data_IF_901899155479
#
_entry.id   IF_901899155479
#
_cell.length_a   1.000
_cell.length_b   1.000
_cell.length_c   1.000
_cell.angle_alpha   90.00
_cell.angle_beta   90.00
_cell.angle_gamma   90.00
#
_symmetry.space_group_name_H-M   'P 1'
#
loop_
_entity.id
_entity.type
_entity.pdbx_description
1 polymer ?
#
# COMPACT_ATOMS: atom_id res chain seq x y z
N UNK A 1 -66.94 -10.07 -42.31
CA UNK A 1 -67.09 -10.87 -40.85
C UNK A 1 -66.30 -11.71 -40.21
N UNK A 2 -64.98 -11.02 -39.39
CA UNK A 2 -64.05 -11.75 -39.07
C UNK A 2 -63.73 -10.98 -37.90
N UNK A 3 -63.90 -12.05 -36.62
CA UNK A 3 -63.72 -11.38 -35.52
C UNK A 3 -61.85 -11.21 -34.91
N UNK A 4 -61.50 -10.42 -34.48
CA UNK A 4 -60.02 -10.38 -33.80
C UNK A 4 -60.12 -11.06 -32.88
N UNK A 5 -58.47 -11.98 -32.62
CA UNK A 5 -58.35 -12.93 -31.84
C UNK A 5 -57.51 -11.43 -30.31
N UNK A 6 -57.72 -11.45 -29.37
CA UNK A 6 -57.47 -11.34 -28.12
C UNK A 6 -55.82 -11.68 -27.86
N UNK A 7 -55.04 -10.73 -27.52
CA UNK A 7 -53.81 -11.28 -27.36
C UNK A 7 -53.74 -11.02 -25.71
N UNK A 8 -53.72 -12.05 -25.35
CA UNK A 8 -53.03 -12.34 -24.01
C UNK A 8 -51.81 -11.83 -23.64
N UNK A 9 -51.67 -10.65 -23.14
CA UNK A 9 -50.03 -10.08 -22.30
C UNK A 9 -49.89 -11.14 -21.13
N UNK A 10 -49.31 -12.21 -21.41
CA UNK A 10 -48.50 -12.66 -20.30
C UNK A 10 -47.38 -11.67 -19.77
N UNK A 11 -47.56 -11.06 -19.11
CA UNK A 11 -46.86 -10.00 -17.93
C UNK A 11 -45.64 -11.21 -17.57
N UNK A 12 -44.94 -12.09 -17.87
CA UNK A 12 -43.85 -13.12 -17.31
C UNK A 12 -42.80 -11.44 -16.42
N UNK A 13 -43.58 -11.69 -15.68
CA UNK A 13 -42.11 -11.22 -14.58
C UNK A 13 -41.32 -11.82 -13.93
N UNK A 14 -40.08 -11.45 -14.85
CA UNK A 14 -39.19 -12.19 -15.08
C UNK A 14 -38.34 -11.46 -13.79
N UNK A 15 -38.37 -11.01 -12.66
CA UNK A 15 -37.73 -11.19 -11.78
C UNK A 15 -36.94 -11.99 -11.26
N UNK A 16 -36.23 -12.49 -11.57
CA UNK A 16 -35.35 -14.13 -11.31
C UNK A 16 -34.33 -13.08 -10.86
N UNK A 17 -34.35 -12.96 -9.31
CA UNK A 17 -32.92 -12.71 -8.45
C UNK A 17 -32.01 -13.45 -8.89
N UNK A 18 -31.64 -12.55 -10.22
CA UNK A 18 -29.91 -12.56 -10.24
C UNK A 18 -29.47 -12.14 -8.99
N UNK A 19 -29.06 -13.14 -8.26
CA UNK A 19 -27.59 -13.30 -6.93
C UNK A 19 -26.24 -12.18 -7.47
N UNK A 20 -26.46 -11.28 -6.94
CA UNK A 20 -25.76 -9.87 -7.13
C UNK A 20 -24.18 -10.66 -7.55
N UNK A 21 -23.68 -11.10 -8.41
CA UNK A 21 -22.16 -11.71 -8.80
C UNK A 21 -20.97 -10.85 -7.27
N UNK A 22 -21.66 -9.60 -6.91
CA UNK A 22 -20.97 -9.32 -5.96
C UNK A 22 -20.68 -10.18 -4.80
N UNK A 23 -21.43 -11.17 -4.20
CA UNK A 23 -21.33 -12.10 -3.50
C UNK A 23 -20.46 -13.09 -3.55
N UNK A 24 -19.73 -13.61 -4.94
CA UNK A 24 -18.97 -14.38 -5.04
C UNK A 24 -17.59 -14.15 -4.50
N UNK A 25 -16.95 -14.32 -3.52
CA UNK A 25 -15.56 -14.14 -2.80
C UNK A 25 -14.91 -15.27 -3.25
N UNK A 26 -13.74 -14.69 -3.80
CA UNK A 26 -12.64 -15.78 -4.12
C UNK A 26 -11.99 -16.38 -2.43
N UNK A 27 -12.12 -17.84 -3.02
CA UNK A 27 -12.02 -18.52 -1.38
C UNK A 27 -10.68 -18.49 -0.71
N UNK A 28 -9.22 -18.10 -1.83
CA UNK A 28 -7.78 -17.48 -1.17
C UNK A 28 -7.67 -15.85 -1.09
N UNK A 29 -8.17 -15.81 -0.22
CA UNK A 29 -7.30 -14.15 -0.04
C UNK A 29 -5.33 -13.77 -0.12
N UNK A 30 -4.88 -14.80 -0.64
CA UNK A 30 -3.15 -14.57 -1.27
C UNK A 30 -3.65 -14.41 -2.60
N UNK A 31 -4.67 -15.08 -3.49
CA UNK A 31 -4.84 -14.73 -5.01
C UNK A 31 -5.46 -13.17 -4.81
N UNK A 32 -6.13 -12.72 -4.33
CA UNK A 32 -6.84 -11.13 -4.92
C UNK A 32 -5.68 -10.79 -4.49
N UNK A 33 -4.84 -10.21 -3.56
CA UNK A 33 -3.85 -9.61 -3.57
C UNK A 33 -2.71 -9.34 -4.52
N UNK A 34 -2.70 -11.02 -4.98
CA UNK A 34 -1.83 -11.06 -6.09
C UNK A 34 -2.29 -10.33 -7.46
N UNK A 35 -3.62 -10.77 -8.29
CA UNK A 35 -4.09 -10.59 -8.99
C UNK A 35 -4.21 -9.03 -8.87
N UNK A 36 -4.69 -8.03 -7.95
CA UNK A 36 -4.84 -6.93 -8.15
C UNK A 36 -3.67 -5.85 -7.69
N UNK A 37 -2.29 -6.22 -6.94
CA UNK A 37 -1.32 -5.97 -6.73
C UNK A 37 -0.02 -6.50 -7.04
N UNK A 38 0.59 -6.52 -7.98
CA UNK A 38 2.11 -7.02 -8.10
C UNK A 38 2.99 -5.97 -6.96
N UNK A 39 2.76 -5.07 -6.62
CA UNK A 39 3.79 -3.72 -5.68
C UNK A 39 3.56 -4.96 -4.03
N UNK A 40 2.04 -4.93 -3.60
CA UNK A 40 1.76 -5.00 -2.62
C UNK A 40 2.16 -7.05 -1.97
N UNK A 41 1.82 -7.71 -3.36
CA UNK A 41 2.26 -8.76 -3.36
C UNK A 41 3.58 -9.45 -3.22
N UNK A 42 4.32 -8.60 -4.14
CA UNK A 42 5.88 -8.94 -3.98
C UNK A 42 6.68 -8.68 -2.43
N UNK A 43 5.96 -7.51 -1.35
CA UNK A 43 6.73 -6.82 -0.54
C UNK A 43 5.95 -7.95 0.23
N UNK A 44 4.43 -8.32 0.45
CA UNK A 44 3.99 -9.09 1.48
C UNK A 44 5.00 -10.36 1.15
N UNK A 45 5.57 -11.05 0.45
CA UNK A 45 6.46 -11.91 0.55
C UNK A 45 7.71 -11.65 1.96
N UNK A 46 7.59 -10.46 2.37
CA UNK A 46 9.15 -9.88 3.23
C UNK A 46 8.63 -10.21 4.15
N UNK A 47 7.00 -10.36 4.80
CA UNK A 47 6.49 -10.27 6.13
C UNK A 47 6.94 -12.13 6.70
N UNK A 48 7.25 -12.09 8.20
CA UNK A 48 6.71 -12.93 8.70
C UNK A 48 5.24 -14.33 8.31
N UNK A 49 5.16 -15.22 8.26
CA UNK A 49 4.11 -16.15 7.82
C UNK A 49 2.98 -15.61 8.43
N UNK A 50 2.84 -15.34 10.01
CA UNK A 50 1.37 -15.11 10.59
C UNK A 50 1.06 -14.39 10.20
N UNK A 51 1.85 -12.90 10.15
CA UNK A 51 1.95 -11.39 9.57
C UNK A 51 1.38 -11.27 8.23
N UNK A 52 2.04 -12.24 7.54
CA UNK A 52 1.62 -12.17 5.74
C UNK A 52 0.05 -12.24 5.54
N UNK A 53 -0.85 -13.86 6.20
CA UNK A 53 -1.61 -14.23 5.97
C UNK A 53 -2.33 -12.77 6.69
N UNK A 54 -2.16 -12.35 7.56
CA UNK A 54 -3.16 -11.26 8.45
C UNK A 54 -3.21 -10.10 7.58
N UNK A 55 -2.04 -9.71 7.04
CA UNK A 55 -2.29 -8.73 5.90
C UNK A 55 -2.68 -9.08 4.36
N UNK A 56 -2.63 -10.16 4.45
CA UNK A 56 -3.65 -10.82 3.08
C UNK A 56 -5.07 -10.83 3.42
N UNK A 57 -5.30 -11.44 4.43
CA UNK A 57 -7.22 -10.78 4.77
C UNK A 57 -7.02 -9.31 4.83
N UNK A 58 -6.44 -8.12 5.22
CA UNK A 58 -6.51 -6.96 5.16
C UNK A 58 -6.96 -6.48 3.82
N UNK A 59 -6.22 -6.90 3.07
CA UNK A 59 -6.03 -6.29 1.81
C UNK A 59 -7.09 -6.88 0.46
N UNK A 60 -7.40 -7.92 1.14
CA UNK A 60 -8.54 -8.73 0.81
C UNK A 60 -9.75 -8.01 0.90
N UNK A 61 -10.41 -7.84 2.23
CA UNK A 61 -11.53 -6.94 2.74
C UNK A 61 -11.35 -5.53 2.32
N UNK A 62 -10.03 -4.63 2.12
CA UNK A 62 -10.17 -3.38 1.46
C UNK A 62 -10.44 -3.43 0.52
N UNK A 63 -9.98 -4.46 -0.49
CA UNK A 63 -10.41 -4.54 -1.87
C UNK A 63 -11.83 -4.62 -2.09
N UNK A 64 -12.67 -5.12 -1.28
CA UNK A 64 -13.69 -5.86 -1.40
C UNK A 64 -14.14 -4.82 -1.24
N UNK A 65 -14.65 -3.92 -0.23
CA UNK A 65 -14.64 -2.00 0.04
C UNK A 65 -14.62 -1.45 -1.50
N UNK A 66 -13.55 -1.76 -2.00
CA UNK A 66 -13.27 -0.75 -2.69
C UNK A 66 -14.17 -1.31 -4.02
N UNK A 67 -13.95 -2.54 -4.15
CA UNK A 67 -15.14 -3.19 -5.21
C UNK A 67 -16.59 -2.94 -5.27
N UNK A 68 -17.21 -2.90 -4.12
CA UNK A 68 -18.64 -2.59 -3.68
C UNK A 68 -18.76 -1.61 -4.38
N UNK A 69 -17.82 -0.30 -4.40
CA UNK A 69 -18.22 0.57 -5.16
C UNK A 69 -18.01 0.68 -6.69
N UNK A 70 -16.73 0.47 -7.29
CA UNK A 70 -16.20 0.45 -8.12
C UNK A 70 -17.11 -1.09 -9.54
N UNK A 71 -17.42 -1.93 -8.84
CA UNK A 71 -17.91 -2.72 -10.30
C UNK A 71 -19.66 -2.88 -9.95
N UNK A 72 -20.06 -1.43 -9.16
CA UNK A 72 -21.59 -1.58 -8.75
C UNK A 72 -22.26 -1.31 -10.12
N UNK A 73 -23.14 -1.90 -11.17
CA UNK A 73 -23.79 -1.47 -11.76
C UNK A 73 -24.65 0.33 -11.96
N UNK A 74 -24.93 0.88 -10.60
CA UNK A 74 -24.88 1.97 -10.72
C UNK A 74 -25.23 2.83 -9.31
N UNK A 75 -24.89 4.06 -8.98
CA UNK A 75 -24.44 4.54 -7.78
C UNK A 75 -26.03 4.16 -6.76
N UNK A 76 -27.25 3.49 -6.65
CA UNK A 76 -28.18 3.01 -5.83
C UNK A 76 -27.32 1.61 -5.46
N UNK A 77 -27.42 0.35 -5.97
CA UNK A 77 -26.39 -0.39 -5.85
C UNK A 77 -25.54 -0.02 -5.04
N UNK A 78 -24.46 0.53 -5.52
CA UNK A 78 -22.97 1.45 -4.52
C UNK A 78 -23.82 1.21 -2.85
N UNK A 79 -24.72 2.27 -2.95
CA UNK A 79 -25.11 2.55 -1.65
C UNK A 79 -25.65 1.52 -1.00
N UNK A 80 -26.26 0.29 -1.28
CA UNK A 80 -26.83 -0.70 -0.79
C UNK A 80 -26.04 -1.49 -0.19
N UNK A 81 -24.47 -1.82 -1.53
CA UNK A 81 -23.63 -2.86 -0.91
C UNK A 81 -22.99 -2.41 -0.07
N UNK A 82 -22.35 -0.58 0.74
CA UNK A 82 -21.34 -0.23 1.22
C UNK A 82 -22.42 0.19 2.73
N UNK A 83 -24.03 -0.45 2.45
CA UNK A 83 -24.75 0.10 3.66
C UNK A 83 -24.32 -1.76 4.29
N UNK A 84 -24.77 -2.62 3.60
CA UNK A 84 -24.86 -3.57 3.92
C UNK A 84 -23.20 -4.47 4.51
N UNK A 85 -22.18 -3.39 3.92
CA UNK A 85 -20.65 -3.55 4.61
C UNK A 85 -20.41 -2.87 5.80
N UNK A 86 -21.27 -1.77 6.15
CA UNK A 86 -21.35 -0.96 7.44
C UNK A 86 -22.35 -1.95 8.20
N UNK A 87 -23.41 -2.58 8.37
CA UNK A 87 -23.62 -3.46 8.92
C UNK A 87 -23.39 -4.60 9.58
N UNK A 88 -21.85 -5.21 8.38
CA UNK A 88 -21.77 -6.43 9.16
C UNK A 88 -20.45 -5.66 10.38
N UNK A 89 -19.75 -4.35 9.51
CA UNK A 89 -18.89 -3.83 10.48
C UNK A 89 -19.75 -3.68 11.85
N UNK A 90 -21.29 -3.41 11.89
CA UNK A 90 -21.79 -3.24 13.24
C UNK A 90 -21.77 -4.37 14.09
N UNK A 91 -22.21 -5.68 13.15
CA UNK A 91 -22.05 -6.97 13.76
C UNK A 91 -21.32 -7.64 14.28
N UNK A 92 -19.91 -7.33 13.34
CA UNK A 92 -18.52 -7.91 13.90
C UNK A 92 -18.62 -7.36 15.53
N UNK A 93 -18.60 -6.28 15.67
CA UNK A 93 -17.88 -5.69 16.64
C UNK A 93 -19.61 -5.85 17.78
N UNK A 94 -20.64 -5.77 17.45
CA UNK A 94 -21.77 -6.77 18.69
C UNK A 94 -21.35 -8.04 18.84
N UNK A 95 -20.33 -8.86 18.42
CA UNK A 95 -20.47 -10.40 18.48
C UNK A 95 -21.06 -11.23 17.48
N UNK A 96 -21.74 -11.08 16.66
CA UNK A 96 -22.87 -11.26 15.71
C UNK A 96 -22.44 -11.92 14.55
N UNK A 97 -23.17 -12.69 13.73
CA UNK A 97 -22.47 -13.41 12.50
C UNK A 97 -22.89 -12.55 11.51
N UNK A 98 -21.87 -12.53 10.63
CA UNK A 98 -21.14 -11.22 9.26
C UNK A 98 -22.29 -11.87 8.12
N UNK A 99 -22.83 -11.44 7.43
CA UNK A 99 -23.80 -11.51 6.55
C UNK A 99 -23.03 -12.00 5.26
N UNK A 100 -21.45 -10.68 4.81
CA UNK A 100 -20.46 -11.23 3.76
C UNK A 100 -19.61 -12.09 4.10
N UNK A 101 -19.66 -13.34 3.26
CA UNK A 101 -18.25 -13.84 3.50
C UNK A 101 -16.91 -13.35 3.27
N UNK A 102 -17.05 -11.91 2.27
CA UNK A 102 -15.77 -11.25 2.97
C UNK A 102 -15.35 -10.59 3.94
N UNK A 103 -16.30 -10.40 4.99
CA UNK A 103 -16.67 -10.10 6.40
C UNK A 103 -16.07 -10.40 7.40
N UNK A 104 -15.76 -12.07 6.62
CA UNK A 104 -15.40 -12.58 8.11
C UNK A 104 -13.76 -12.47 7.98
N UNK A 105 -13.31 -12.00 6.82
CA UNK A 105 -11.78 -11.75 6.91
C UNK A 105 -11.32 -10.70 8.09
N UNK A 106 -12.31 -9.43 7.74
CA UNK A 106 -12.12 -8.43 9.05
C UNK A 106 -12.57 -9.21 10.25
N UNK A 107 -13.63 -9.75 10.49
CA UNK A 107 -13.97 -10.32 11.89
C UNK A 107 -12.52 -11.01 12.64
N UNK A 108 -12.15 -12.10 11.49
CA UNK A 108 -10.83 -12.66 12.33
C UNK A 108 -9.47 -11.77 12.54
N UNK A 109 -9.66 -10.56 11.68
CA UNK A 109 -8.32 -9.61 12.10
C UNK A 109 -8.81 -8.84 13.38
N UNK A 110 -10.06 -8.51 13.62
CA UNK A 110 -10.81 -7.67 15.00
C UNK A 110 -10.62 -8.76 16.12
N UNK A 111 -11.01 -9.92 16.04
CA UNK A 111 -10.71 -11.05 17.03
C UNK A 111 -9.23 -11.21 17.02
N UNK A 112 -8.15 -11.25 16.06
CA UNK A 112 -7.19 -11.98 16.55
C UNK A 112 -6.05 -10.58 16.60
N UNK A 113 -6.09 -9.46 16.62
CA UNK A 113 -5.29 -8.46 16.13
C UNK A 113 -6.08 -7.49 16.96
N UNK A 114 -7.56 -7.43 17.28
CA UNK A 114 -7.70 -6.15 17.54
C UNK A 114 -7.81 -4.81 17.06
N UNK A 115 -7.98 -4.74 15.24
CA UNK A 115 -8.62 -3.73 14.76
C UNK A 115 -9.78 -3.07 15.41
N UNK A 116 -9.60 -1.57 15.34
CA UNK A 116 -10.83 -0.82 15.76
C UNK A 116 -11.71 -0.54 14.87
N UNK A 117 -13.03 -0.49 14.94
CA UNK A 117 -14.42 -0.41 14.54
C UNK A 117 -14.08 0.91 13.86
N UNK A 118 -13.77 2.44 14.27
CA UNK A 118 -13.71 3.28 13.76
C UNK A 118 -12.76 3.40 12.25
N UNK A 119 -11.65 2.54 12.95
CA UNK A 119 -10.73 2.17 11.01
C UNK A 119 -11.44 1.68 10.07
N UNK A 120 -12.49 0.58 10.35
CA UNK A 120 -13.00 0.14 9.52
C UNK A 120 -14.08 1.19 8.76
N UNK A 121 -15.04 1.65 9.79
CA UNK A 121 -15.45 2.63 9.33
C UNK A 121 -15.38 3.80 8.35
N UNK A 122 -14.10 4.38 9.08
CA UNK A 122 -13.62 5.18 8.03
C UNK A 122 -13.12 5.29 6.70
N UNK A 123 -12.87 3.83 6.60
CA UNK A 123 -12.08 3.22 4.97
C UNK A 123 -13.84 3.21 4.11
N UNK A 124 -15.07 2.33 4.67
CA UNK A 124 -16.32 2.64 4.05
C UNK A 124 -16.63 4.02 3.96
N UNK A 125 -16.29 4.94 4.53
CA UNK A 125 -16.49 6.21 4.47
C UNK A 125 -15.98 6.95 3.35
N UNK A 126 -14.45 6.50 3.18
CA UNK A 126 -13.47 7.22 2.25
C UNK A 126 -14.19 6.60 0.58
N UNK A 127 -14.71 4.87 0.87
CA UNK A 127 -15.23 4.39 -0.35
C UNK A 127 -17.04 4.90 -0.39
N UNK A 128 -17.42 5.97 0.51
CA UNK A 128 -18.67 6.68 -0.22
C UNK A 128 -18.92 7.67 -0.59
N UNK A 129 -17.20 8.49 -0.58
CA UNK A 129 -16.92 9.60 -1.26
C UNK A 129 -16.65 9.48 -2.60
N UNK A 130 -16.98 8.32 -3.17
CA UNK A 130 -16.75 7.88 -4.61
C UNK A 130 -17.79 7.39 -5.37
N UNK A 131 -19.34 7.35 -4.61
CA UNK A 131 -20.55 7.18 -5.16
C UNK A 131 -21.16 7.84 -6.36
N UNK A 132 -20.24 9.13 -5.78
CA UNK A 132 -21.33 9.97 -6.92
C UNK A 132 -19.89 10.76 -7.93
N UNK A 133 -20.12 11.16 -8.83
CA UNK A 133 -19.42 12.14 -9.79
C UNK A 133 -18.85 13.55 -8.63
N UNK A 134 -17.77 13.14 -8.36
CA UNK A 134 -16.96 13.89 -7.54
C UNK A 134 -15.43 14.47 -7.80
N UNK A 135 -15.14 16.07 -7.41
CA UNK A 135 -14.11 16.69 -7.81
C UNK A 135 -13.95 16.93 -6.21
N UNK A 136 -12.88 16.84 -5.34
CA UNK A 136 -12.05 17.27 -4.61
C UNK A 136 -12.49 19.33 -4.46
N UNK A 137 -12.47 19.60 -3.53
CA UNK A 137 -12.63 21.19 -3.52
C UNK A 137 -11.28 21.56 -3.20
N UNK A 138 -10.53 21.21 -2.18
CA UNK A 138 -9.04 21.73 -2.14
C UNK A 138 -7.93 20.80 -1.16
N UNK A 139 -6.60 21.09 -1.17
CA UNK A 139 -6.15 19.47 -0.52
C UNK A 139 -6.27 19.48 0.74
N UNK A 140 -7.03 19.76 1.54
CA UNK A 140 -7.87 19.45 2.75
C UNK A 140 -8.70 18.30 2.55
N UNK A 141 -9.39 18.27 1.69
CA UNK A 141 -10.74 17.52 1.41
C UNK A 141 -9.69 16.58 0.18
N UNK A 142 -8.53 16.69 -0.49
CA UNK A 142 -7.86 15.43 -0.75
C UNK A 142 -7.04 15.18 0.26
N UNK A 143 -6.34 15.26 1.17
CA UNK A 143 -5.97 14.64 2.43
C UNK A 143 -6.74 13.89 3.32
N UNK A 144 -8.15 13.71 3.17
CA UNK A 144 -9.60 13.54 3.86
C UNK A 144 -9.32 12.38 3.16
N UNK A 145 -9.94 12.43 1.85
CA UNK A 145 -10.08 11.13 0.96
C UNK A 145 -8.54 10.24 1.53
N UNK A 146 -7.36 10.84 1.11
CA UNK A 146 -6.36 9.93 1.32
C UNK A 146 -5.98 9.09 2.51
N UNK A 147 -6.61 10.19 3.69
CA UNK A 147 -6.50 9.44 4.80
C UNK A 147 -7.83 7.98 5.00
N UNK A 148 -8.66 8.30 4.52
CA UNK A 148 -10.37 7.66 4.80
C UNK A 148 -9.68 5.99 3.44
N UNK A 149 -9.10 6.27 2.37
CA UNK A 149 -9.03 4.92 1.51
C UNK A 149 -7.58 4.39 1.70
N UNK A 150 -6.76 4.86 2.30
CA UNK A 150 -5.49 4.20 2.81
C UNK A 150 -4.92 4.82 3.92
N UNK A 151 -4.90 6.17 4.23
CA UNK A 151 -4.31 6.22 5.67
C UNK A 151 -5.03 5.65 7.12
N UNK A 152 -5.77 4.75 7.26
CA UNK A 152 -6.43 4.22 8.03
C UNK A 152 -5.99 2.47 7.97
N UNK A 153 -5.95 2.10 6.80
CA UNK A 153 -5.11 0.92 6.47
C UNK A 153 -3.81 0.74 6.91
N UNK A 154 -3.07 1.78 6.67
CA UNK A 154 -1.77 2.20 8.03
C UNK A 154 -2.02 1.68 9.11
N UNK A 155 -3.52 2.15 10.33
CA UNK A 155 -3.70 2.17 11.22
C UNK A 155 -3.57 0.11 11.51
N UNK A 156 -4.65 0.06 10.68
CA UNK A 156 -4.96 -1.16 10.77
C UNK A 156 -3.47 -2.41 10.38
N UNK A 157 -2.62 -2.01 9.84
CA UNK A 157 -1.27 -2.37 9.47
C UNK A 157 -0.47 -2.52 10.42
N UNK A 158 -0.40 -1.30 11.67
CA UNK A 158 0.22 -1.46 12.67
C UNK A 158 -0.81 -2.24 14.01
N UNK A 159 -1.81 -2.47 13.82
CA UNK A 159 -2.29 -3.69 14.93
C UNK A 159 -2.25 -4.52 14.55
N UNK A 160 -2.42 -5.46 12.89
CA UNK A 160 -1.38 -6.61 12.87
C UNK A 160 -0.15 -6.57 13.01
N UNK A 161 1.03 -5.99 12.67
CA UNK A 161 2.26 -5.91 13.40
C UNK A 161 2.34 -5.55 14.47
N UNK A 162 1.66 -5.73 15.35
CA UNK A 162 1.61 -5.20 16.97
C UNK A 162 2.22 -4.09 17.36
N UNK A 163 2.12 -2.81 16.45
CA UNK A 163 2.56 -1.87 17.19
C UNK A 163 1.08 -0.91 17.52
N UNK A 164 1.40 -0.36 18.80
CA UNK A 164 0.19 0.61 19.24
C UNK A 164 0.57 1.65 19.70
N UNK A 165 1.37 2.49 19.34
CA UNK A 165 2.55 3.82 19.56
C UNK A 165 2.01 5.08 18.70
N UNK A 166 0.91 6.09 19.59
CA UNK A 166 0.77 7.13 18.74
C UNK A 166 1.65 7.62 18.12
N UNK A 167 3.16 7.55 17.73
CA UNK A 167 4.08 8.14 16.63
C UNK A 167 4.47 7.36 15.88
N UNK A 168 4.49 6.37 16.06
CA UNK A 168 4.63 5.18 14.83
C UNK A 168 2.60 5.00 13.85
N UNK A 169 1.75 5.26 14.37
CA UNK A 169 0.51 5.56 13.85
C UNK A 169 0.35 6.54 13.02
N UNK A 170 1.02 7.69 13.77
CA UNK A 170 0.55 9.07 12.69
C UNK A 170 1.70 8.71 11.70
N UNK A 171 2.69 8.13 11.71
CA UNK A 171 3.58 7.84 10.71
C UNK A 171 3.42 6.62 9.59
N UNK A 172 2.41 5.55 10.28
CA UNK A 172 1.99 4.79 9.30
C UNK A 172 1.10 5.44 8.16
N UNK A 173 -0.19 6.25 9.11
CA UNK A 173 -1.06 7.05 8.45
C UNK A 173 -0.75 8.36 6.98
N UNK A 174 0.89 8.46 7.47
CA UNK A 174 1.51 9.76 6.29
C UNK A 174 1.81 8.75 5.44
N UNK A 175 2.46 7.06 5.42
CA UNK A 175 2.76 5.91 4.65
C UNK A 175 1.61 5.96 3.67
N UNK A 176 0.32 5.80 4.38
CA UNK A 176 -0.57 5.54 3.68
C UNK A 176 -1.23 6.55 2.52
N UNK A 177 -1.09 7.82 3.12
CA UNK A 177 -1.83 8.95 2.06
C UNK A 177 -0.64 8.96 1.23
N UNK A 178 0.70 8.96 1.31
CA UNK A 178 1.58 9.23 0.08
C UNK A 178 1.59 7.75 -0.77
N UNK A 179 0.82 6.74 -0.59
CA UNK A 179 0.75 5.53 -1.13
C UNK A 179 -0.30 6.12 -2.30
N UNK A 180 -1.37 6.88 -1.71
CA UNK A 180 -2.72 7.28 -2.33
C UNK A 180 -2.60 8.22 -3.48
N UNK A 181 -1.79 9.42 -2.45
CA UNK A 181 -1.63 10.38 -3.72
C UNK A 181 -0.69 9.73 -5.11
N UNK A 182 -0.15 8.39 -4.89
CA UNK A 182 0.86 7.62 -5.90
C UNK A 182 -0.38 7.45 -6.90
N UNK A 183 -1.28 6.44 -6.13
CA UNK A 183 -2.52 5.90 -6.89
C UNK A 183 -3.40 7.02 -7.72
N UNK A 184 -3.56 8.28 -7.00
CA UNK A 184 -4.42 9.22 -8.21
C UNK A 184 -3.79 9.77 -8.82
N UNK A 185 -2.12 9.91 -8.53
CA UNK A 185 -1.31 10.81 -9.73
C UNK A 185 -1.08 9.54 -11.14
N UNK A 186 -1.69 8.44 -10.66
CA UNK A 186 -1.26 7.28 -11.95
C UNK A 186 -2.10 7.31 -12.59
N UNK A 187 -3.66 7.64 -11.92
CA UNK A 187 -4.81 6.77 -12.40
C UNK A 187 -5.72 8.10 -13.10
N UNK A 188 -5.00 9.50 -12.95
CA UNK A 188 -6.04 10.31 -13.34
C UNK A 188 -7.03 9.97 -14.75
N UNK A 189 -6.74 9.34 -15.85
CA UNK A 189 -7.25 9.34 -17.27
C UNK A 189 -8.18 8.88 -16.70
N UNK A 190 -7.87 6.65 -15.67
CA UNK A 190 -8.94 6.05 -15.62
C UNK A 190 -9.86 6.61 -13.98
N UNK A 191 -9.50 7.88 -13.65
CA UNK A 191 -10.24 8.20 -12.33
C UNK A 191 -11.61 9.07 -13.08
N UNK A 192 -11.16 10.11 -14.12
CA UNK A 192 -11.46 11.16 -15.01
C UNK A 192 -12.83 10.24 -15.76
N UNK A 193 -12.70 9.05 -16.49
CA UNK A 193 -13.38 8.32 -17.04
C UNK A 193 -15.05 7.77 -16.15
N UNK A 194 -14.19 7.34 -15.19
CA UNK A 194 -15.28 7.41 -13.65
C UNK A 194 -15.73 8.42 -13.20
N UNK A 195 -15.90 9.49 -13.84
CA UNK A 195 -16.11 10.73 -12.95
C UNK A 195 -15.88 11.14 -11.88
N UNK A 196 -14.38 11.00 -11.33
CA UNK A 196 -14.14 10.94 -10.29
C UNK A 196 -12.90 12.28 -10.68
N UNK A 197 -12.32 13.33 -9.82
CA UNK A 197 -11.49 13.94 -9.89
C UNK A 197 -10.46 14.20 -8.59
N UNK A 198 -9.46 13.92 -8.48
CA UNK A 198 -8.96 14.00 -7.00
C UNK A 198 -7.75 14.88 -6.95
N UNK A 199 -7.97 15.78 -8.78
CA UNK A 199 -6.90 17.17 -8.41
C UNK A 199 -8.00 18.20 -7.70
N UNK A 200 -7.34 18.45 -6.55
CA UNK A 200 -8.03 20.05 -6.13
C UNK A 200 -8.77 21.09 -6.78
N UNK A 201 -10.23 21.52 -7.20
CA UNK A 201 -10.75 22.74 -7.67
C UNK A 201 -9.48 24.07 -7.49
N UNK A 202 -9.29 23.80 -6.43
CA UNK A 202 -8.38 25.28 -5.77
C UNK A 202 -7.44 25.42 -6.36
N UNK A 203 -6.41 24.43 -6.92
CA UNK A 203 -5.52 24.69 -7.83
C UNK A 203 -5.55 25.08 -9.25
N UNK A 204 -6.60 25.17 -9.50
CA UNK A 204 -6.99 25.60 -10.85
C UNK A 204 -6.44 25.37 -12.37
N UNK A 205 -6.12 24.73 -12.59
CA UNK A 205 -5.40 23.54 -13.36
C UNK A 205 -6.57 23.04 -14.37
N UNK A 206 -7.31 22.27 -13.62
CA UNK A 206 -8.81 21.58 -14.35
C UNK A 206 -9.81 21.91 -14.06
N UNK A 207 -10.30 21.99 -15.62
CA UNK A 207 -11.80 22.32 -15.32
C UNK A 207 -12.57 21.47 -14.73
N UNK A 208 -14.12 22.20 -14.65
CA UNK A 208 -15.35 20.92 -14.15
C UNK A 208 -15.22 19.77 -15.08
N UNK A 209 -15.20 18.28 -13.99
CA UNK A 209 -15.88 17.21 -14.14
C UNK A 209 -17.21 17.25 -15.08
N UNK A 210 -17.36 16.44 -16.46
CA UNK A 210 -18.38 16.57 -17.23
C UNK A 210 -17.75 17.58 -18.44
N UNK A 211 -16.90 18.19 -18.69
CA UNK A 211 -16.46 18.80 -19.68
C UNK A 211 -15.34 17.73 -20.18
N UNK A 212 -14.89 17.92 -21.45
CA UNK A 212 -13.90 17.52 -22.53
C UNK A 212 -12.73 16.74 -21.83
N UNK A 213 -11.89 15.44 -22.16
CA UNK A 213 -11.24 14.96 -21.39
C UNK A 213 -9.81 15.84 -21.07
N UNK A 214 -9.46 16.58 -20.21
CA UNK A 214 -8.08 16.99 -20.11
C UNK A 214 -6.74 16.53 -20.94
N UNK A 215 -6.34 17.68 -21.52
CA UNK A 215 -4.56 17.02 -22.15
C UNK A 215 -3.48 17.03 -21.04
N UNK A 216 -2.63 16.35 -21.08
CA UNK A 216 -1.63 15.98 -20.32
C UNK A 216 -1.17 17.29 -19.88
N UNK A 217 -0.50 18.78 -20.90
CA UNK A 217 0.01 19.90 -20.66
C UNK A 217 -1.21 20.69 -19.48
N UNK A 218 -2.19 20.27 -19.71
CA UNK A 218 -3.34 21.03 -18.49
C UNK A 218 -3.15 20.19 -16.88
N UNK A 219 -2.92 19.17 -17.13
CA UNK A 219 -2.91 17.99 -15.92
C UNK A 219 -1.84 17.81 -15.47
N UNK A 220 -0.93 18.37 -16.15
CA UNK A 220 0.79 18.37 -15.65
C UNK A 220 1.39 18.89 -14.43
N UNK A 221 1.27 20.09 -14.38
CA UNK A 221 1.48 20.90 -13.12
C UNK A 221 0.87 20.83 -11.80
N UNK A 222 -0.41 20.60 -11.91
CA UNK A 222 -1.46 19.71 -10.49
C UNK A 222 -0.82 18.05 -10.37
N UNK A 223 -0.62 17.24 -11.42
CA UNK A 223 0.22 16.06 -11.12
C UNK A 223 1.59 15.90 -10.51
N UNK A 224 2.65 17.05 -11.13
CA UNK A 224 3.65 17.56 -10.35
C UNK A 224 3.08 17.78 -8.69
N UNK A 225 2.22 18.78 -8.80
CA UNK A 225 2.02 18.98 -7.16
C UNK A 225 1.61 17.87 -6.08
N UNK A 226 0.87 16.82 -7.04
CA UNK A 226 0.51 15.63 -6.13
C UNK A 226 1.64 14.82 -5.98
N UNK A 227 2.53 14.54 -6.84
CA UNK A 227 4.09 14.03 -6.33
C UNK A 227 4.61 14.67 -5.62
N UNK A 228 4.96 16.03 -5.62
CA UNK A 228 5.03 16.54 -4.34
C UNK A 228 4.97 16.47 -3.13
N UNK A 229 3.44 16.09 -2.68
CA UNK A 229 2.84 16.64 -1.81
C UNK A 229 3.22 14.89 -0.99
N UNK A 230 2.75 13.80 -2.18
CA UNK A 230 3.10 12.44 -1.87
C UNK A 230 4.62 12.20 -1.35
N UNK A 231 5.85 12.81 -1.75
CA UNK A 231 7.34 12.79 -1.18
C UNK A 231 7.23 13.10 -0.28
N UNK A 232 6.55 14.41 0.60
CA UNK A 232 6.52 14.78 1.91
C UNK A 232 6.10 13.83 2.81
N UNK A 233 5.17 13.32 2.58
CA UNK A 233 4.28 11.75 3.03
C UNK A 233 5.10 11.16 3.60
N UNK A 234 5.88 10.50 1.98
CA UNK A 234 6.55 9.79 2.25
C UNK A 234 8.03 9.78 3.55
N UNK A 235 8.85 10.73 3.15
CA UNK A 235 9.41 11.38 3.83
C UNK A 235 8.87 11.07 5.26
N UNK A 236 7.75 11.94 5.99
CA UNK A 236 7.39 11.68 7.33
C UNK A 236 6.99 10.41 7.53
N UNK A 237 6.33 9.54 6.95
CA UNK A 237 6.11 8.29 6.88
C UNK A 237 7.66 7.33 6.88
N UNK A 238 8.26 7.23 6.44
CA UNK A 238 9.31 6.46 6.86
C UNK A 238 10.28 6.35 8.41
N UNK A 239 9.99 7.70 9.06
CA UNK A 239 10.43 7.51 10.31
C UNK A 239 9.92 6.66 10.89
N UNK A 240 8.81 6.33 10.65
CA UNK A 240 8.12 5.00 11.23
C UNK A 240 8.67 3.37 11.42
N UNK A 241 9.58 3.57 9.86
CA UNK A 241 9.83 1.78 9.34
C UNK A 241 10.50 1.46 10.76
N UNK A 242 11.50 2.43 11.45
CA UNK A 242 12.07 1.97 12.45
C UNK A 242 11.69 1.49 13.89
N UNK A 243 10.32 1.84 13.82
CA UNK A 243 9.77 1.34 15.19
C UNK A 243 9.01 0.03 15.04
N UNK A 244 8.98 0.07 13.66
CA UNK A 244 8.01 -1.38 13.54
C UNK A 244 9.30 -2.61 13.99
N UNK A 245 8.31 -3.37 14.02
CA UNK A 245 9.28 -5.21 14.79
C UNK A 245 10.18 -5.46 13.20
N UNK A 246 11.58 -5.80 13.61
CA UNK A 246 12.87 -6.21 12.74
C UNK A 246 11.68 -7.05 11.39
N UNK A 247 11.41 -7.94 11.56
CA UNK A 247 10.89 -9.24 10.38
C UNK A 247 9.79 -8.55 9.47
N UNK A 248 9.14 -7.02 9.97
CA UNK A 248 8.44 -6.53 9.36
C UNK A 248 9.05 -5.25 8.44
N UNK A 249 10.26 -4.79 8.48
CA UNK A 249 10.80 -3.36 8.87
C UNK A 249 10.94 -3.96 6.59
N UNK A 250 11.24 -5.20 6.49
CA UNK A 250 11.80 -4.85 5.14
C UNK A 250 10.46 -5.14 3.96
N UNK A 251 9.19 -5.77 4.27
CA UNK A 251 8.28 -5.23 3.39
C UNK A 251 7.41 -4.22 3.46
N UNK A 252 7.77 -3.01 4.54
CA UNK A 252 7.02 -1.61 4.62
C UNK A 252 8.50 -0.76 3.18
N UNK A 253 9.57 -1.31 3.75
CA UNK A 253 10.54 -0.51 3.05
C UNK A 253 10.10 -0.32 1.37
N UNK A 254 10.33 -2.25 1.20
CA UNK A 254 9.87 -1.89 -0.22
C UNK A 254 8.53 -1.82 -0.82
N UNK A 255 7.60 -2.04 -0.37
CA UNK A 255 6.04 -1.57 -0.80
C UNK A 255 6.26 0.00 -0.63
N UNK A 256 7.13 0.67 0.04
CA UNK A 256 7.24 2.37 0.28
C UNK A 256 8.32 2.53 -0.84
N UNK A 257 8.81 2.05 -1.52
CA UNK A 257 9.96 2.19 -2.30
C UNK A 257 9.66 1.92 -4.20
N UNK A 258 8.68 0.64 -3.83
CA UNK A 258 8.02 0.57 -5.42
C UNK A 258 6.78 1.56 -5.32
N UNK A 259 6.10 1.56 -4.91
CA UNK A 259 5.20 3.08 -4.89
C UNK A 259 5.82 4.38 -5.17
N UNK A 260 7.15 4.61 -4.81
CA UNK A 260 7.74 5.76 -4.84
C UNK A 260 8.03 5.57 -6.55
N UNK A 261 8.78 4.12 -6.75
CA UNK A 261 9.00 3.96 -8.39
C UNK A 261 8.02 4.27 -9.28
N UNK A 262 6.67 4.07 -8.93
CA UNK A 262 6.00 4.60 -9.53
C UNK A 262 5.45 6.46 -10.03
N UNK A 263 5.51 6.73 -8.83
CA UNK A 263 5.83 8.49 -9.12
C UNK A 263 7.12 8.79 -9.45
N UNK A 264 8.25 8.20 -9.42
CA UNK A 264 9.05 8.58 -10.76
C UNK A 264 9.00 8.33 -11.97
N UNK A 265 8.27 7.20 -12.19
CA UNK A 265 8.48 6.98 -13.67
C UNK A 265 7.23 8.14 -14.51
N UNK A 266 5.94 8.53 -13.71
CA UNK A 266 5.10 9.10 -14.19
C UNK A 266 6.19 10.78 -14.37
N UNK A 267 6.94 11.44 -13.20
CA UNK A 267 7.99 11.89 -13.91
C UNK A 267 9.01 12.12 -14.72
N UNK A 268 9.65 10.63 -15.09
CA UNK A 268 9.93 10.45 -16.22
C UNK A 268 9.37 10.72 -17.55
N UNK A 269 7.78 10.38 -17.74
CA UNK A 269 7.39 10.05 -18.48
C UNK A 269 6.46 11.62 -18.74
N UNK A 270 7.32 12.80 -18.18
CA UNK A 270 7.14 14.10 -17.92
C UNK A 270 5.60 14.40 -17.80
N UNK A 271 4.89 13.70 -16.79
CA UNK A 271 3.55 13.79 -16.49
C UNK A 271 2.73 13.02 -17.52
N UNK A 272 3.04 12.48 -18.42
CA UNK A 272 1.66 12.00 -19.08
C UNK A 272 1.32 11.04 -18.83
N UNK A 273 -0.31 11.44 -17.89
CA UNK A 273 -1.25 10.35 -17.20
C UNK A 273 -2.45 10.56 -18.25
N UNK A 274 -2.89 11.42 -19.09
CA UNK A 274 -3.64 11.31 -19.30
C UNK A 274 -3.78 9.90 -20.77
N UNK A 275 -2.47 9.95 -21.01
CA UNK A 275 -2.31 8.55 -21.90
C UNK A 275 -2.64 7.23 -21.88
N UNK A 276 -2.97 6.81 -20.14
CA UNK A 276 -3.10 5.97 -19.83
C UNK A 276 -2.53 5.57 -18.91
N UNK A 277 -2.56 4.02 -17.80
CA UNK A 277 -1.75 4.13 -16.55
C UNK A 277 -0.38 3.80 -16.97
N UNK A 278 0.10 4.79 -15.50
CA UNK A 278 1.76 5.20 -16.19
C UNK A 278 2.33 3.51 -15.40
N UNK A 279 3.09 2.78 -16.44
CA UNK A 279 4.03 1.29 -15.36
C UNK A 279 5.36 1.57 -15.67
N UNK A 280 5.98 0.89 -14.28
CA UNK A 280 7.19 0.89 -14.29
C UNK A 280 7.56 -0.48 -14.98
N UNK A 281 8.91 -0.08 -15.94
CA UNK A 281 9.51 -1.15 -16.78
C UNK A 281 9.99 -2.14 -16.12
N UNK A 282 10.34 -3.10 -16.11
CA UNK A 282 10.80 -4.35 -15.85
C UNK A 282 11.86 -4.33 -15.29
N UNK A 283 12.94 -3.58 -16.01
CA UNK A 283 14.27 -3.43 -15.53
C UNK A 283 14.65 -2.35 -14.01
N UNK A 284 13.80 -1.07 -14.21
CA UNK A 284 13.32 -0.46 -13.18
C UNK A 284 12.64 -1.29 -11.96
N UNK A 285 11.94 -2.15 -11.98
CA UNK A 285 11.46 -2.59 -11.03
C UNK A 285 12.34 -3.53 -10.55
N UNK A 286 12.80 -4.33 -11.58
CA UNK A 286 13.84 -5.60 -10.63
C UNK A 286 15.08 -4.65 -10.14
N UNK A 287 15.41 -3.20 -10.48
CA UNK A 287 16.59 -2.38 -9.66
C UNK A 287 15.81 -1.74 -8.22
N UNK A 288 14.53 -1.76 -8.68
CA UNK A 288 13.80 -1.25 -7.02
C UNK A 288 13.70 -2.12 -6.27
N UNK A 289 13.43 -3.13 -6.47
CA UNK A 289 13.03 -4.74 -5.92
C UNK A 289 14.75 -4.55 -5.08
N UNK A 290 15.64 -4.93 -5.73
CA UNK A 290 16.92 -5.27 -5.25
C UNK A 290 17.50 -3.58 -4.33
N UNK A 291 16.76 -2.77 -4.81
CA UNK A 291 17.84 -1.74 -3.39
C UNK A 291 16.60 -1.43 -2.12
N UNK A 292 15.41 -2.09 -2.79
CA UNK A 292 14.07 -2.13 -1.44
C UNK A 292 14.80 -3.48 -0.67
N UNK A 293 15.04 -4.51 -1.32
CA UNK A 293 15.57 -5.52 -0.14
C UNK A 293 16.86 -5.16 0.50
N UNK A 294 17.60 -4.68 -0.20
CA UNK A 294 19.15 -4.20 0.51
C UNK A 294 19.00 -3.11 2.06
N UNK A 295 17.94 -2.15 1.69
CA UNK A 295 17.49 -1.02 2.16
C UNK A 295 16.73 -1.80 3.19
N UNK A 296 15.73 -2.54 3.16
CA UNK A 296 14.68 -3.26 4.36
C UNK A 296 16.00 -4.26 5.58
N UNK A 297 17.09 -4.56 4.63
CA UNK A 297 17.48 -5.87 5.35
C UNK A 297 18.66 -4.65 5.93
N UNK A 298 19.02 -3.41 5.78
CA UNK A 298 19.86 -2.72 6.31
C UNK A 298 19.06 -2.11 7.79
N UNK A 299 17.60 -1.74 7.61
CA UNK A 299 17.01 -1.69 8.37
C UNK A 299 16.03 -2.28 9.25
N UNK A 300 16.64 -3.49 9.29
CA UNK A 300 16.44 -4.58 10.18
C UNK A 300 17.37 -5.04 11.14
N UNK A 301 18.59 -4.61 10.49
CA UNK A 301 19.88 -4.67 11.35
C UNK A 301 19.92 -3.62 12.47
N UNK A 302 19.27 -2.59 12.14
CA UNK A 302 19.24 -1.04 13.26
C UNK A 302 18.59 -1.47 14.11
N UNK A 303 19.29 -1.00 15.68
CA UNK A 303 19.05 -1.08 16.79
C UNK A 303 17.52 -0.69 17.01
N UNK A 304 16.51 -1.02 17.95
CA UNK A 304 15.34 -1.09 18.49
C UNK A 304 15.82 0.78 18.70
N UNK A 305 14.57 1.05 18.34
CA UNK A 305 14.04 2.80 19.39
C UNK A 305 13.23 1.73 20.54
N UNK A 306 13.66 1.87 21.81
CA UNK A 306 13.10 1.43 22.94
C UNK A 306 11.83 1.96 23.05
N UNK A 307 10.48 1.39 22.82
CA UNK A 307 9.17 1.68 23.26
C UNK A 307 8.66 1.36 24.49
N UNK A 308 8.90 2.66 25.43
CA UNK A 308 7.92 2.26 26.89
C UNK A 308 6.42 1.82 26.77
N UNK A 309 5.95 0.42 27.57
CA UNK A 309 5.04 0.14 27.34
C UNK A 309 3.70 1.25 27.88
N UNK A 310 3.99 2.22 28.31
CA UNK A 310 2.76 2.95 29.23
C UNK A 310 2.51 4.63 28.42
N UNK A 311 1.59 4.64 27.59
CA UNK A 311 0.69 5.81 27.42
C UNK A 311 -0.30 5.37 26.74
N UNK A 312 -1.71 6.04 27.55
CA UNK A 312 -3.13 5.88 26.61
C UNK A 312 -3.51 6.61 26.05
N UNK A 313 -4.29 6.48 25.11
CA UNK A 313 -4.35 6.79 23.54
C UNK A 313 -4.94 8.25 23.83
N UNK A 314 -4.43 9.50 23.49
CA UNK A 314 -5.19 11.03 23.08
C UNK A 314 -5.98 10.84 21.75
N UNK A 315 -6.51 11.32 21.85
CA UNK A 315 -7.69 11.79 21.03
C UNK A 315 -7.56 12.64 19.94
N UNK A 316 -7.75 12.62 18.54
CA UNK A 316 -6.37 13.25 17.36
C UNK A 316 -7.25 14.44 17.44
N UNK A 317 -6.54 15.31 17.26
CA UNK A 317 -6.25 17.07 16.72
C UNK A 317 -5.37 16.84 16.10
N UNK A 318 -5.26 17.86 14.82
CA UNK A 318 -4.74 18.18 13.83
C UNK A 318 -3.31 19.08 14.24
N UNK A 319 -2.31 18.48 13.36
CA UNK A 319 -1.05 18.25 13.70
C UNK A 319 0.09 19.92 13.71
N UNK A 320 0.45 20.41 14.86
CA UNK A 320 1.43 21.63 14.88
C UNK A 320 2.57 20.95 15.65
N UNK A 321 4.08 21.09 14.98
CA UNK A 321 5.58 20.71 15.29
C UNK A 321 6.10 19.74 16.41
N UNK A 322 7.16 19.52 15.87
CA UNK A 322 8.17 18.77 16.18
C UNK A 322 9.75 19.19 16.78
N UNK A 323 10.34 18.28 17.80
CA UNK A 323 11.43 18.68 17.73
C UNK A 323 11.88 17.44 18.36
N UNK A 324 13.41 17.23 18.21
CA UNK A 324 14.71 16.51 18.62
C UNK A 324 15.09 15.20 19.28
N UNK A 325 15.83 14.40 18.64
CA UNK A 325 16.13 13.03 19.30
C UNK A 325 17.22 12.62 20.55
N UNK A 326 17.71 11.98 20.66
CA UNK A 326 19.28 11.28 20.80
C UNK A 326 18.74 9.74 20.90
N UNK A 327 19.87 8.61 20.29
CA UNK A 327 21.05 7.84 21.33
C UNK A 327 20.96 6.51 20.36
N UNK A 328 22.20 6.32 20.61
CA UNK A 328 22.75 4.41 19.69
C UNK A 328 23.16 3.63 20.93
N UNK A 329 23.19 2.59 20.78
CA UNK A 329 24.15 1.19 21.20
C UNK A 329 23.96 -0.46 20.12
N UNK A 330 24.91 -0.60 20.40
CA UNK A 330 25.94 -1.47 19.21
C UNK A 330 25.05 -3.18 19.75
N UNK A 331 25.10 -4.19 18.47
CA UNK A 331 25.38 -5.65 18.74
C UNK A 331 25.90 -6.12 18.00
N UNK A 332 27.17 -7.42 18.24
CA UNK A 332 27.60 -8.08 17.56
C UNK A 332 27.10 -9.47 17.17
N UNK A 333 27.27 -9.60 15.97
CA UNK A 333 27.09 -10.96 15.27
C UNK A 333 27.30 -11.49 13.96
N UNK A 334 28.62 -12.11 14.01
CA UNK A 334 29.28 -12.38 12.73
C UNK A 334 28.48 -13.79 12.07
N UNK A 335 27.93 -14.60 13.14
CA UNK A 335 26.88 -15.19 12.31
C UNK A 335 26.04 -14.91 11.64
N UNK A 336 25.56 -13.98 12.03
CA UNK A 336 23.81 -13.11 11.38
C UNK A 336 24.69 -12.63 10.25
N UNK A 337 25.93 -12.34 9.82
CA UNK A 337 26.23 -11.77 8.82
C UNK A 337 26.64 -12.51 7.75
N UNK A 338 27.43 -13.51 8.04
CA UNK A 338 27.38 -15.18 7.38
C UNK A 338 26.23 -15.94 6.59
N UNK A 339 25.08 -15.97 7.18
CA UNK A 339 23.84 -16.08 6.67
C UNK A 339 23.10 -14.99 5.98
N UNK A 340 23.36 -13.70 6.01
CA UNK A 340 23.00 -12.80 5.15
C UNK A 340 23.69 -13.34 3.90
N UNK A 341 25.22 -13.39 3.79
CA UNK A 341 25.92 -13.56 2.61
C UNK A 341 25.73 -14.35 1.49
N UNK A 342 25.05 -15.32 2.47
CA UNK A 342 24.48 -16.79 1.45
C UNK A 342 23.16 -16.79 1.04
N UNK A 343 22.17 -16.27 1.78
CA UNK A 343 20.76 -15.35 1.40
C UNK A 343 20.57 -14.54 0.52
N UNK A 344 21.51 -13.47 0.57
CA UNK A 344 22.01 -12.93 -0.79
C UNK A 344 22.63 -13.43 -2.18
N UNK A 345 23.43 -13.98 -2.20
CA UNK A 345 24.02 -15.03 -3.50
C UNK A 345 22.67 -15.90 -3.71
N UNK A 346 22.45 -16.90 -2.86
CA UNK A 346 20.99 -17.80 -3.50
C UNK A 346 19.89 -16.97 -3.96
N UNK A 347 19.25 -15.29 -3.52
CA UNK A 347 18.51 -14.56 -4.15
C UNK A 347 19.21 -14.14 -5.50
N UNK A 348 20.30 -13.39 -5.70
CA UNK A 348 21.12 -13.52 -6.93
C UNK A 348 20.76 -14.21 -7.71
N UNK A 349 21.25 -15.44 -7.59
CA UNK A 349 21.07 -16.99 -8.51
C UNK A 349 19.35 -16.84 -8.47
N UNK A 350 18.27 -16.11 -7.94
CA UNK A 350 16.76 -16.69 -8.38
C UNK A 350 16.37 -15.38 -9.25
N UNK A 351 16.98 -14.15 -9.06
CA UNK A 351 16.97 -13.15 -9.62
C UNK A 351 17.17 -13.76 -11.16
N UNK A 352 18.66 -13.80 -11.46
CA UNK A 352 19.14 -14.48 -12.35
C UNK A 352 18.19 -15.31 -13.49
N UNK A 353 17.84 -16.17 -12.51
CA UNK A 353 16.56 -17.16 -13.22
C UNK A 353 15.48 -16.96 -13.89
N UNK A 354 15.23 -15.61 -12.42
CA UNK A 354 14.00 -15.00 -13.20
C UNK A 354 13.77 -14.56 -14.26
N UNK A 355 14.80 -13.48 -14.93
CA UNK A 355 15.10 -12.71 -15.79
C UNK A 355 15.56 -13.62 -17.14
N UNK A 356 16.38 -14.91 -17.06
CA UNK A 356 16.29 -15.82 -17.90
C UNK A 356 14.86 -16.73 -18.18
N UNK A 357 13.90 -16.63 -17.40
CA UNK A 357 12.21 -16.99 -17.93
C UNK A 357 11.58 -15.88 -18.43
N UNK A 358 12.11 -14.55 -18.13
CA UNK A 358 10.56 -13.66 -18.65
C UNK A 358 11.03 -12.88 -19.82
N UNK A 359 12.75 -13.37 -20.06
CA UNK A 359 13.38 -12.14 -21.29
C UNK A 359 13.85 -13.26 -22.40
N UNK A 360 13.83 -14.17 -22.44
CA UNK A 360 14.95 -15.10 -23.33
C UNK A 360 15.58 -14.92 -24.44
N UNK A 361 15.05 -13.46 -25.43
CA UNK A 361 15.42 -12.82 -26.70
C UNK A 361 16.62 -11.23 -26.21
N UNK A 362 16.59 -11.03 -25.52
CA UNK A 362 17.34 -10.06 -25.36
C UNK A 362 18.95 -10.27 -24.07
N UNK A 363 19.02 -11.42 -23.77
CA UNK A 363 20.18 -12.09 -22.52
C UNK A 363 20.91 -12.48 -23.59
N UNK A 364 22.10 -11.87 -24.60
CA UNK A 364 23.40 -12.82 -24.80
C UNK A 364 23.87 -13.78 -23.32
N UNK A 365 24.64 -14.87 -23.71
CA UNK A 365 25.20 -15.54 -22.90
C UNK A 365 26.69 -14.55 -22.47
N UNK A 366 27.08 -13.71 -23.07
CA UNK A 366 28.10 -13.05 -22.72
C UNK A 366 28.05 -12.23 -21.73
N UNK A 367 26.80 -11.70 -21.76
CA UNK A 367 26.34 -10.37 -20.58
C UNK A 367 26.36 -11.05 -19.02
N UNK A 368 25.48 -12.38 -19.06
CA UNK A 368 25.08 -12.72 -17.77
C UNK A 368 26.27 -12.90 -16.73
N UNK A 369 27.62 -13.49 -17.12
CA UNK A 369 28.86 -13.75 -16.14
C UNK A 369 29.57 -12.21 -15.40
N UNK A 370 29.43 -11.45 -16.45
CA UNK A 370 29.58 -9.95 -15.85
C UNK A 370 28.60 -9.42 -15.06
N UNK A 371 27.56 -9.10 -15.44
CA UNK A 371 26.51 -9.16 -13.95
C UNK A 371 26.44 -10.00 -12.93
N UNK A 372 26.88 -11.00 -12.52
CA UNK A 372 27.03 -11.76 -11.65
C UNK A 372 27.88 -11.03 -10.89
N UNK A 373 29.45 -11.33 -11.32
CA UNK A 373 30.70 -10.91 -10.63
C UNK A 373 30.40 -9.47 -10.57
N UNK A 374 29.66 -8.38 -11.08
CA UNK A 374 29.23 -7.38 -10.63
C UNK A 374 28.40 -7.53 -9.48
N UNK A 375 27.09 -8.05 -9.47
CA UNK A 375 26.76 -8.39 -7.98
C UNK A 375 27.25 -9.04 -7.28
N UNK A 376 28.29 -10.25 -7.21
CA UNK A 376 29.08 -10.72 -5.71
C UNK A 376 30.13 -9.69 -5.57
N UNK A 377 30.53 -8.96 -6.18
CA UNK A 377 31.36 -7.95 -5.75
C UNK A 377 30.83 -6.41 -4.97
N UNK A 378 29.77 -6.38 -5.73
CA UNK A 378 29.35 -5.33 -4.79
C UNK A 378 28.66 -5.92 -3.32
N UNK A 379 27.91 -7.15 -3.15
CA UNK A 379 28.21 -7.51 -2.00
C UNK A 379 29.10 -7.55 -1.00
N UNK A 380 29.66 -8.19 -1.36
CA UNK A 380 31.78 -8.17 -0.95
C UNK A 380 31.87 -6.89 -0.63
N UNK A 381 32.12 -5.95 -1.25
CA UNK A 381 32.11 -4.40 -0.71
C UNK A 381 31.19 -4.13 0.62
N UNK A 382 30.28 -4.24 0.12
CA UNK A 382 29.72 -3.79 1.42
C UNK A 382 29.66 -4.88 2.60
N UNK A 383 29.82 -6.22 2.46
CA UNK A 383 30.04 -6.98 3.84
C UNK A 383 31.32 -6.58 4.30
N UNK A 384 32.26 -6.17 3.30
CA UNK A 384 33.65 -5.78 3.46
C UNK A 384 33.76 -4.38 4.57
N UNK A 385 32.85 -3.37 4.04
CA UNK A 385 32.76 -1.99 5.25
C UNK A 385 31.75 -2.31 5.87
N UNK A 386 30.87 -3.02 6.28
CA UNK A 386 30.02 -3.02 7.37
C UNK A 386 30.74 -4.29 8.43
N UNK A 387 31.62 -5.16 7.71
CA UNK A 387 32.78 -5.76 8.77
C UNK A 387 33.50 -4.70 9.55
N UNK A 388 34.84 -4.02 8.52
CA UNK A 388 34.94 -2.91 8.79
C UNK A 388 34.82 -1.75 9.71
N UNK A 389 33.48 -1.25 9.83
CA UNK A 389 32.94 -0.70 10.32
C UNK A 389 32.70 -1.06 11.98
N UNK A 390 31.88 -2.44 11.93
CA UNK A 390 32.08 -3.29 13.35
C UNK A 390 33.63 -3.18 14.09
N UNK A 391 34.48 -2.88 13.76
CA UNK A 391 36.26 -3.19 13.80
C UNK A 391 36.43 -1.85 14.96
N UNK A 392 35.74 -0.87 14.22
CA UNK A 392 36.51 0.55 14.51
C UNK A 392 35.86 1.50 15.64
N UNK A 393 34.98 0.42 16.28
CA UNK A 393 34.88 1.02 17.92
C UNK A 393 35.48 0.95 18.98
N UNK A 394 36.46 1.78 19.82
CA UNK A 394 37.17 1.38 20.94
C UNK A 394 36.27 0.83 21.79
N UNK A 395 36.51 -0.04 22.47
CA UNK A 395 36.35 -0.45 23.75
C UNK A 395 36.60 0.70 25.05
N UNK A 396 35.76 2.16 25.18
CA UNK A 396 35.63 2.53 26.48
C UNK A 396 36.01 1.90 27.86
N UNK A 397 37.21 1.47 27.92
CA UNK A 397 37.51 1.12 29.41
C UNK A 397 37.56 2.04 30.29
N UNK A 398 35.87 1.93 31.42
CA UNK A 398 35.40 2.69 32.71
C UNK A 398 36.69 2.04 33.37
N UNK A 399 37.81 3.06 34.08
CA UNK A 399 38.35 3.36 34.52
C UNK A 399 37.92 4.41 35.99
N UNK A 400 36.83 4.28 36.84
CA UNK A 400 36.75 4.73 37.74
C UNK A 400 36.98 3.88 39.20
N UNK A 401 38.33 4.23 39.65
CA UNK A 401 38.72 4.01 41.04
C UNK A 401 39.15 5.37 41.66
N UNK A 402 38.23 5.63 42.95
CA UNK A 402 38.91 7.07 43.80
C UNK A 402 37.44 7.80 43.96
#
# INVERSE_FOLDING_TARGET
>A
MTIPRTIDNDCHDNTKNTVDSFFDVPADNATVIRNHSRSFSLAAKCLPSGVRSDVEKLYAWCRWCDDAVDSAPNSQIATERLASLRDDVERIFAGQKVQHPASQWLFDLVEKRGIEKQHALELLSGMEMDLHAWQVDDEADLILYCYRAAGVVGLMMCRIMGVRDGASEKQAIQLGIAMQLTNITRDVAEDWQRGRCYIPKSWGDVERLGQSLPTNAQVAPSVAKLLTLAQTYYTNGQMGIKTLPRGCRPAIVLASQLYREIGQQVRRNNYAVMDGRTVVPAGRLAITLMRGLAAGLICSLSSKATCSPDQKSPTIQPVSTFSTLPGESTMNDARYLAYLSLSVASFGASVMFLLMFFNPKETSYTTLPAIYVGLSLAVGVVTYFLAKRAEVQPVAVNAKSQ
#
